data_IF_072957869886
#
_entry.id   IF_072957869886
#
_cell.length_a   1.000
_cell.length_b   1.000
_cell.length_c   1.000
_cell.angle_alpha   90.00
_cell.angle_beta   90.00
_cell.angle_gamma   90.00
#
_symmetry.space_group_name_H-M   'P 1'
#
loop_
_entity.id
_entity.type
_entity.pdbx_description
1 polymer ?
#
# COMPACT_ATOMS: atom_id res chain seq x y z
N UNK A 1 3.69 11.55 12.47
CA UNK A 1 4.23 11.94 10.82
C UNK A 1 5.09 10.47 10.82
N UNK A 2 5.13 9.87 10.89
CA UNK A 2 5.94 8.59 10.93
C UNK A 2 5.30 8.04 9.33
N UNK A 3 4.14 7.23 9.75
CA UNK A 3 2.99 6.59 8.94
C UNK A 3 2.65 7.17 7.79
N UNK A 4 2.78 8.35 7.50
CA UNK A 4 2.36 9.15 6.27
C UNK A 4 3.11 9.31 5.30
N UNK A 5 4.73 9.24 6.19
CA UNK A 5 5.90 9.54 5.37
C UNK A 5 6.11 8.13 5.04
N UNK A 6 5.92 7.31 5.63
CA UNK A 6 6.17 5.58 5.33
C UNK A 6 5.23 5.55 4.06
N UNK A 7 4.10 5.79 4.39
CA UNK A 7 3.07 5.83 3.29
C UNK A 7 3.33 6.30 1.54
N UNK A 8 3.92 7.35 1.93
CA UNK A 8 4.21 8.05 1.06
C UNK A 8 5.45 8.01 -0.08
N UNK A 9 6.65 7.37 1.09
CA UNK A 9 7.88 6.42 0.35
C UNK A 9 7.62 5.36 -0.16
N UNK A 10 6.79 4.45 0.72
CA UNK A 10 6.15 3.47 -0.50
C UNK A 10 5.10 3.25 -2.14
N UNK A 11 4.24 4.38 -1.60
CA UNK A 11 3.85 4.93 -3.18
C UNK A 11 4.68 5.54 -4.23
N UNK A 12 5.63 6.24 -3.44
CA UNK A 12 6.59 6.87 -4.44
C UNK A 12 8.10 5.73 -4.99
N UNK A 13 8.26 4.35 -3.95
CA UNK A 13 9.09 3.79 -4.45
C UNK A 13 8.85 2.79 -5.36
N UNK A 14 10.11 3.09 -6.77
CA UNK A 14 9.96 2.40 -7.87
C UNK A 14 10.54 1.12 -8.16
N UNK A 15 9.19 0.17 -8.01
CA UNK A 15 9.31 -1.33 -7.94
C UNK A 15 9.40 -2.30 -9.08
N UNK A 16 10.44 -2.64 -9.01
CA UNK A 16 11.07 -3.46 -9.99
C UNK A 16 10.60 -4.76 -10.25
N UNK A 17 9.97 -5.24 -8.88
CA UNK A 17 9.63 -6.54 -8.35
C UNK A 17 9.92 -7.63 -9.31
N UNK A 18 11.52 -8.21 -9.20
CA UNK A 18 11.73 -9.13 -10.09
C UNK A 18 11.91 -10.72 -9.54
N UNK A 19 11.30 -10.87 -8.01
CA UNK A 19 11.24 -12.45 -7.89
C UNK A 19 9.39 -12.40 -7.01
N UNK A 20 9.14 -13.73 -7.09
CA UNK A 20 8.07 -13.59 -6.40
C UNK A 20 7.93 -13.29 -4.98
N UNK A 21 8.53 -13.25 -4.20
CA UNK A 21 9.22 -13.06 -2.62
C UNK A 21 9.33 -11.66 -2.40
N UNK A 22 9.83 -11.08 -3.52
CA UNK A 22 9.38 -9.16 -3.44
C UNK A 22 8.42 -8.80 -3.66
N UNK A 23 7.42 -9.37 -4.48
CA UNK A 23 6.18 -9.18 -4.64
C UNK A 23 5.10 -9.57 -3.81
N UNK A 24 5.20 -10.49 -2.97
CA UNK A 24 4.76 -10.81 -1.45
C UNK A 24 5.07 -9.98 0.12
N UNK A 25 6.35 -9.83 0.08
CA UNK A 25 6.91 -8.39 0.97
C UNK A 25 6.07 -7.43 0.59
N UNK A 26 5.80 -6.62 -0.62
CA UNK A 26 5.22 -5.27 -0.95
C UNK A 26 3.60 -5.25 -0.79
N UNK A 27 3.42 -6.35 -1.28
CA UNK A 27 1.60 -6.77 -0.85
C UNK A 27 1.44 -6.82 0.67
N UNK A 28 2.26 -7.20 1.36
CA UNK A 28 2.11 -7.63 2.85
C UNK A 28 2.42 -6.11 3.60
N UNK A 29 3.24 -5.86 2.99
CA UNK A 29 3.65 -4.35 3.53
C UNK A 29 2.94 -2.66 3.23
N UNK A 30 2.06 -2.77 2.24
CA UNK A 30 1.30 -2.41 1.67
C UNK A 30 -0.24 -2.15 2.18
N UNK A 31 -0.75 -3.68 2.93
CA UNK A 31 -1.53 -4.21 3.21
C UNK A 31 -1.43 -3.30 4.81
N UNK A 32 -0.39 -3.67 5.33
CA UNK A 32 0.06 -3.21 6.92
C UNK A 32 -0.17 -1.81 6.69
N UNK A 33 0.45 -0.80 5.86
CA UNK A 33 0.02 0.64 5.83
C UNK A 33 -1.36 0.93 5.58
N UNK A 34 -1.99 0.35 4.82
CA UNK A 34 -3.64 0.67 4.65
C UNK A 34 -4.17 0.39 6.07
N UNK A 35 -4.30 -0.69 6.77
CA UNK A 35 -4.81 -1.05 7.88
C UNK A 35 -4.44 -0.41 9.00
N UNK A 36 -2.81 0.24 9.10
CA UNK A 36 -2.58 1.45 10.45
C UNK A 36 -3.52 2.78 9.58
N UNK A 37 -3.17 3.12 8.19
CA UNK A 37 -3.65 4.29 8.37
C UNK A 37 -5.51 4.28 7.98
N UNK A 38 -5.87 3.17 8.29
CA UNK A 38 -7.84 2.93 8.71
C UNK A 38 -7.94 3.48 10.38
N UNK A 39 -6.89 2.75 10.76
CA UNK A 39 -7.03 3.03 12.58
C UNK A 39 -6.96 4.97 13.12
N UNK A 40 -6.26 4.83 12.24
CA UNK A 40 -5.78 6.86 11.86
C UNK A 40 -6.57 7.52 11.78
N UNK A 41 -7.03 7.11 10.31
CA UNK A 41 -8.84 8.01 10.03
C UNK A 41 -9.95 7.65 10.87
N UNK A 42 -9.99 6.08 11.28
CA UNK A 42 -11.16 6.05 12.44
C UNK A 42 -11.17 7.24 13.90
N UNK A 43 -9.88 7.65 13.85
CA UNK A 43 -9.99 8.95 14.99
C UNK A 43 -10.24 10.46 14.94
N UNK A 44 -9.67 10.50 13.29
CA UNK A 44 -9.40 12.05 12.68
C UNK A 44 -10.27 12.49 11.90
N UNK A 45 -10.85 11.22 10.93
CA UNK A 45 -11.93 11.28 10.07
C UNK A 45 -10.98 12.38 8.74
N UNK A 46 -9.95 12.63 8.14
CA UNK A 46 -9.35 13.42 7.63
C UNK A 46 -9.49 12.87 5.97
N UNK A 47 -10.09 13.44 4.85
CA UNK A 47 -10.24 12.72 3.86
C UNK A 47 -8.89 13.15 3.10
N UNK A 48 -7.81 13.35 4.01
CA UNK A 48 -6.59 12.93 3.48
C UNK A 48 -6.32 11.76 3.10
N UNK A 49 -5.90 10.85 4.03
CA UNK A 49 -6.05 9.94 4.97
C UNK A 49 -6.53 9.02 3.70
N UNK A 50 -7.66 8.68 3.71
CA UNK A 50 -8.56 8.33 2.63
C UNK A 50 -8.15 8.50 1.24
N UNK A 51 -7.38 9.68 0.64
CA UNK A 51 -7.12 9.43 -0.40
C UNK A 51 -6.01 8.71 -0.50
N UNK A 52 -4.87 8.99 0.38
CA UNK A 52 -3.78 7.98 0.25
C UNK A 52 -4.21 6.23 0.53
N UNK A 53 -5.04 6.14 1.19
CA UNK A 53 -5.29 4.73 1.08
C UNK A 53 -5.69 4.39 0.12
N UNK A 54 -6.89 5.08 -0.89
CA UNK A 54 -7.41 4.28 -2.09
C UNK A 54 -6.28 4.19 -2.91
N UNK A 55 -4.82 5.29 -3.15
CA UNK A 55 -3.75 5.18 -4.23
C UNK A 55 -3.28 3.91 -3.25
N UNK A 56 -2.80 3.69 -2.04
CA UNK A 56 -2.18 2.49 -1.63
C UNK A 56 -2.58 1.54 -2.29
N UNK A 57 -4.25 1.51 -2.02
CA UNK A 57 -4.88 -0.01 -2.63
C UNK A 57 -4.62 0.15 -3.77
N UNK A 58 -4.72 0.75 -4.49
CA UNK A 58 -4.83 0.58 -6.49
C UNK A 58 -3.17 -0.12 -6.81
N UNK A 59 -2.03 0.29 -5.74
CA UNK A 59 -0.70 -0.13 -6.14
C UNK A 59 -0.71 -1.64 -5.29
N UNK A 60 -1.40 -1.87 -4.59
CA UNK A 60 -1.41 -3.44 -3.91
C UNK A 60 -2.68 -4.03 -4.62
N UNK A 61 -3.95 -3.55 -5.62
CA UNK A 61 -4.19 -4.46 -6.71
C UNK A 61 -3.30 -4.52 -7.73
N UNK A 62 -2.41 -3.80 -8.15
CA UNK A 62 -1.70 -3.95 -9.36
C UNK A 62 -0.71 -5.20 -8.84
N UNK A 63 -0.04 -5.15 -7.67
CA UNK A 63 0.54 -6.27 -7.01
C UNK A 63 0.37 -7.27 -7.17
N UNK A 64 -1.13 -7.65 -6.63
CA UNK A 64 -1.71 -8.89 -6.47
C UNK A 64 -2.27 -9.73 -7.67
N UNK A 65 -2.56 -8.59 -8.61
CA UNK A 65 -2.76 -9.53 -10.12
C UNK A 65 -1.43 -9.81 -10.91
N UNK A 66 -0.26 -9.57 -10.05
CA UNK A 66 0.74 -9.80 -11.05
C UNK A 66 1.54 -11.42 -10.59
N UNK A 67 0.84 -11.07 -8.76
CA UNK A 67 1.47 -12.49 -8.21
C UNK A 67 0.30 -13.54 -8.69
N UNK A 68 -1.43 -13.29 -8.94
CA UNK A 68 -2.00 -13.98 -9.43
C UNK A 68 -1.74 -14.79 -10.82
N UNK A 69 -0.50 -13.99 -11.69
CA UNK A 69 -0.52 -14.40 -12.96
C UNK A 69 -1.99 -14.09 -13.91
N UNK A 70 -1.99 -14.54 -14.71
CA UNK A 70 -3.39 -14.77 -15.97
C UNK A 70 -4.02 -15.74 -15.78
N UNK A 71 -5.15 -15.57 -15.35
CA UNK A 71 -6.07 -17.11 -15.64
C UNK A 71 -6.02 -17.61 -16.93
#
# INVERSE_FOLDING_TARGET
>A
MELLDRAHEFENRNFAFKTSSERILASREVKSLILELNEFYKTKNDPAIMDQMKRLTLIKQKIEKRLKGRP
#
